data_IF_777147874992
#
_entry.id   IF_777147874992
#
_cell.length_a   1.000
_cell.length_b   1.000
_cell.length_c   1.000
_cell.angle_alpha   90.00
_cell.angle_beta   90.00
_cell.angle_gamma   90.00
#
_symmetry.space_group_name_H-M   'P 1'
#
loop_
_entity.id
_entity.type
_entity.pdbx_description
1 polymer ?
#
# COMPACT_ATOMS: atom_id res chain seq x y z
N UNK A 1 -93.33 -2.01 -4.91
CA UNK A 1 -92.50 -0.93 -5.91
C UNK A 1 -91.35 -0.52 -5.20
N UNK A 2 -90.43 -1.38 -4.39
CA UNK A 2 -89.22 -1.47 -3.66
C UNK A 2 -88.42 -2.19 -3.94
N UNK A 3 -88.33 -3.19 -4.95
CA UNK A 3 -87.10 -3.96 -5.33
C UNK A 3 -86.42 -3.06 -5.92
N UNK A 4 -87.05 -1.64 -6.74
CA UNK A 4 -85.87 -1.22 -7.92
C UNK A 4 -84.75 -0.53 -7.16
N UNK A 5 -85.14 0.16 -6.40
CA UNK A 5 -84.42 1.14 -4.75
C UNK A 5 -83.14 0.08 -4.29
N UNK A 6 -83.47 -0.91 -4.10
CA UNK A 6 -82.63 -1.72 -2.85
C UNK A 6 -81.35 -2.41 -4.37
N UNK A 7 -81.64 -2.24 -5.42
CA UNK A 7 -80.45 -3.13 -6.57
C UNK A 7 -79.96 -1.88 -7.09
N UNK A 8 -79.89 -0.44 -7.57
CA UNK A 8 -79.12 0.39 -7.42
C UNK A 8 -78.13 1.03 -5.97
N UNK A 9 -78.65 1.07 -5.38
CA UNK A 9 -77.84 1.01 -4.37
C UNK A 9 -76.63 0.06 -4.03
N UNK A 10 -77.25 -1.64 -3.82
CA UNK A 10 -75.93 -2.44 -4.37
C UNK A 10 -75.27 -2.25 -5.56
N UNK A 11 -75.17 -1.67 -6.42
CA UNK A 11 -74.71 -1.72 -7.84
C UNK A 11 -73.59 -0.50 -7.30
N UNK A 12 -74.09 0.98 -6.54
CA UNK A 12 -73.08 1.61 -6.11
C UNK A 12 -71.83 1.37 -5.09
N UNK A 13 -71.95 0.63 -4.31
CA UNK A 13 -71.47 -0.15 -3.29
C UNK A 13 -70.38 -1.34 -4.10
N UNK A 14 -71.16 -2.04 -5.24
CA UNK A 14 -69.78 -2.73 -5.96
C UNK A 14 -68.76 -1.45 -6.82
N UNK A 15 -69.32 -0.63 -7.26
CA UNK A 15 -68.11 0.11 -8.34
C UNK A 15 -67.60 1.21 -6.81
N UNK A 16 -68.11 1.32 -5.88
CA UNK A 16 -67.06 2.05 -4.81
C UNK A 16 -66.27 1.03 -4.27
N UNK A 17 -66.18 -0.40 -4.18
CA UNK A 17 -65.38 -1.26 -3.53
C UNK A 17 -64.43 -1.17 -4.67
N UNK A 18 -64.79 -1.40 -5.91
CA UNK A 18 -63.68 -1.40 -7.04
C UNK A 18 -62.88 -0.19 -7.25
N UNK A 19 -63.55 1.02 -7.27
CA UNK A 19 -62.78 1.91 -7.67
C UNK A 19 -61.76 2.10 -6.37
N UNK A 20 -62.31 2.07 -4.89
CA UNK A 20 -61.16 2.07 -3.99
C UNK A 20 -60.23 1.01 -4.01
N UNK A 21 -60.66 -0.31 -4.53
CA UNK A 21 -59.40 -1.11 -4.96
C UNK A 21 -58.26 -0.78 -5.63
N UNK A 22 -58.73 0.03 -6.71
CA UNK A 22 -57.79 0.30 -8.27
C UNK A 22 -56.97 1.12 -7.65
N UNK A 23 -57.63 2.55 -6.61
CA UNK A 23 -56.71 3.19 -6.17
C UNK A 23 -55.83 3.13 -4.93
N UNK A 24 -56.09 2.07 -4.27
CA UNK A 24 -54.79 1.06 -3.24
C UNK A 24 -53.96 0.40 -4.21
N UNK A 25 -54.26 -0.09 -5.08
CA UNK A 25 -53.18 -0.82 -6.15
C UNK A 25 -52.35 -0.35 -6.71
N UNK A 26 -52.85 1.44 -7.51
CA UNK A 26 -52.07 2.24 -7.69
C UNK A 26 -51.20 2.86 -6.59
N UNK A 27 -51.38 3.49 -5.46
CA UNK A 27 -50.81 3.92 -4.18
C UNK A 27 -49.76 2.78 -4.07
N UNK A 28 -50.23 1.56 -3.93
CA UNK A 28 -49.40 0.82 -3.54
C UNK A 28 -48.03 0.57 -4.50
N UNK A 29 -48.10 0.38 -5.85
CA UNK A 29 -47.30 0.44 -6.48
C UNK A 29 -46.64 1.46 -6.68
N UNK A 30 -46.90 2.52 -6.73
CA UNK A 30 -46.49 3.91 -6.76
C UNK A 30 -45.14 3.85 -5.18
N UNK A 31 -45.65 3.20 -3.82
CA UNK A 31 -44.77 3.07 -2.89
C UNK A 31 -43.66 2.28 -3.37
N UNK A 32 -43.87 0.94 -3.73
CA UNK A 32 -43.18 -0.46 -4.04
C UNK A 32 -41.74 0.57 -5.27
N UNK A 33 -42.17 0.99 -6.68
CA UNK A 33 -41.72 1.77 -7.30
C UNK A 33 -40.34 2.78 -6.48
N UNK A 34 -41.17 3.30 -5.52
CA UNK A 34 -40.35 4.42 -5.09
C UNK A 34 -39.47 3.92 -3.84
N UNK A 35 -39.37 2.92 -2.95
CA UNK A 35 -38.95 2.02 -2.12
C UNK A 35 -37.63 1.47 -2.93
N UNK A 36 -37.87 0.92 -4.42
CA UNK A 36 -37.29 0.22 -5.18
C UNK A 36 -36.21 1.07 -5.54
N UNK A 37 -36.57 1.85 -5.78
CA UNK A 37 -35.76 3.39 -6.20
C UNK A 37 -34.62 3.52 -5.47
N UNK A 38 -34.91 3.53 -4.41
CA UNK A 38 -33.96 4.12 -3.06
C UNK A 38 -33.30 3.13 -2.95
N UNK A 39 -34.07 2.13 -2.53
CA UNK A 39 -32.57 1.02 -2.47
C UNK A 39 -31.63 0.60 -3.30
N UNK A 40 -31.54 0.79 -5.13
CA UNK A 40 -31.24 0.49 -5.83
C UNK A 40 -29.95 1.87 -5.96
N UNK A 41 -30.57 2.93 -5.64
CA UNK A 41 -29.40 4.10 -5.68
C UNK A 41 -28.39 3.74 -4.24
N UNK A 42 -28.83 3.08 -2.89
CA UNK A 42 -28.13 2.85 -2.11
C UNK A 42 -27.43 1.27 -2.02
N UNK A 43 -27.85 0.25 -2.94
CA UNK A 43 -26.55 -0.79 -3.54
C UNK A 43 -25.88 -0.15 -4.61
N UNK A 44 -26.26 0.32 -5.63
CA UNK A 44 -25.15 0.93 -6.40
C UNK A 44 -23.82 1.83 -5.62
N UNK A 45 -24.76 2.87 -4.10
CA UNK A 45 -23.35 2.78 -3.99
C UNK A 45 -22.56 2.77 -2.41
N UNK A 46 -22.99 1.36 -2.33
CA UNK A 46 -22.45 0.85 -1.42
C UNK A 46 -21.33 -0.11 -2.50
N UNK A 47 -22.04 -0.75 -4.05
CA UNK A 47 -21.17 -1.46 -4.89
C UNK A 47 -20.23 -0.66 -5.07
N UNK A 48 -20.23 0.36 -5.48
CA UNK A 48 -18.76 1.58 -5.64
C UNK A 48 -17.87 1.47 -4.51
N UNK A 49 -18.53 1.55 -3.81
CA UNK A 49 -17.63 1.93 -1.88
C UNK A 49 -16.78 0.46 -1.79
N UNK A 50 -17.67 -0.56 -2.39
CA UNK A 50 -17.15 -2.14 -1.90
C UNK A 50 -16.00 -2.40 -2.93
N UNK A 51 -16.27 -1.40 -4.18
CA UNK A 51 -15.43 -2.20 -5.49
C UNK A 51 -13.83 -1.32 -5.06
N UNK A 52 -14.10 -0.06 -4.40
CA UNK A 52 -12.99 1.01 -4.47
C UNK A 52 -12.02 0.15 -3.19
N UNK A 53 -12.57 -0.07 -2.05
CA UNK A 53 -12.11 -0.71 -0.79
C UNK A 53 -11.17 -1.99 -1.46
N UNK A 54 -12.19 -2.98 -1.92
CA UNK A 54 -11.50 -4.20 -2.32
C UNK A 54 -10.22 -3.55 -3.62
N UNK A 55 -9.73 -2.62 -4.15
CA UNK A 55 -9.41 -2.50 -4.96
C UNK A 55 -7.86 -2.04 -3.95
N UNK A 56 -8.14 -1.49 -3.83
CA UNK A 56 -7.15 -0.52 -2.48
C UNK A 56 -6.25 -1.50 -1.70
N UNK A 57 -7.52 -2.22 -1.24
CA UNK A 57 -6.92 -3.96 -0.29
C UNK A 57 -6.13 -4.32 -1.08
N UNK A 58 -6.39 -4.74 -2.03
CA UNK A 58 -5.64 -5.90 -2.90
C UNK A 58 -4.29 -5.17 -3.59
N UNK A 59 -4.57 -4.07 -4.00
CA UNK A 59 -2.72 -3.40 -4.01
C UNK A 59 -1.91 -3.18 -2.50
N UNK A 60 -2.30 -3.00 -2.07
CA UNK A 60 -1.85 -2.73 -0.61
C UNK A 60 -1.56 -4.30 0.37
N UNK A 61 -1.89 -5.08 0.05
CA UNK A 61 -1.40 -6.66 0.15
C UNK A 61 -0.61 -7.20 -0.94
N UNK A 62 -0.57 -6.76 -1.85
CA UNK A 62 0.70 -7.15 -2.78
C UNK A 62 1.67 -6.09 -2.57
N UNK A 63 1.55 -4.37 -2.32
CA UNK A 63 2.55 -4.01 -1.77
C UNK A 63 3.61 -4.38 -0.75
N UNK A 64 2.26 -4.83 0.56
CA UNK A 64 3.23 -5.47 1.62
C UNK A 64 3.76 -7.23 1.32
N UNK A 65 3.30 -7.96 0.10
CA UNK A 65 4.28 -8.78 -0.47
C UNK A 65 5.31 -8.09 -0.80
N UNK A 66 5.69 -7.35 -1.40
CA UNK A 66 6.33 -7.03 -2.32
C UNK A 66 7.69 -6.15 -1.18
N UNK A 67 7.30 -5.78 -0.74
CA UNK A 67 8.07 -5.41 0.89
C UNK A 67 9.03 -6.91 1.76
N UNK A 68 7.73 -7.29 1.78
CA UNK A 68 8.73 -8.69 2.72
C UNK A 68 9.67 -9.56 1.77
N UNK A 69 9.02 -9.58 0.00
CA UNK A 69 10.04 -10.11 -0.41
C UNK A 69 11.62 -9.82 -0.67
N UNK A 70 11.56 -8.23 -0.51
CA UNK A 70 12.57 -7.63 -1.08
C UNK A 70 13.77 -7.20 0.03
N UNK A 71 12.91 -7.00 1.15
CA UNK A 71 13.69 -7.24 2.68
C UNK A 71 13.90 -8.84 2.57
N UNK A 72 13.31 -9.75 2.72
CA UNK A 72 14.01 -11.58 2.50
C UNK A 72 15.50 -11.44 1.99
N UNK A 73 14.88 -11.09 0.41
CA UNK A 73 16.15 -11.01 -0.20
C UNK A 73 17.44 -10.84 0.01
N UNK A 74 17.26 -8.98 0.29
CA UNK A 74 18.35 -7.94 0.91
C UNK A 74 19.24 -8.96 2.28
N UNK A 75 18.32 -9.31 3.07
CA UNK A 75 18.77 -9.62 4.49
C UNK A 75 19.66 -11.05 3.92
N UNK A 76 18.82 -11.70 3.15
CA UNK A 76 19.87 -13.46 2.66
C UNK A 76 21.01 -12.70 1.95
N UNK A 77 21.01 -11.67 1.06
CA UNK A 77 22.75 -11.11 0.04
C UNK A 77 23.30 -10.42 1.10
N UNK A 78 23.05 -9.71 1.86
CA UNK A 78 23.70 -9.42 3.30
C UNK A 78 24.23 -10.30 4.27
N UNK A 79 23.84 -11.44 4.36
CA UNK A 79 24.14 -12.49 5.63
C UNK A 79 25.18 -13.55 4.45
N UNK A 80 25.12 -13.05 3.18
CA UNK A 80 26.35 -14.29 2.36
C UNK A 80 27.62 -13.85 2.10
N UNK A 81 27.84 -12.52 2.96
CA UNK A 81 29.25 -11.94 3.26
C UNK A 81 30.42 -13.22 3.56
N UNK A 82 31.65 -13.62 3.05
CA UNK A 82 31.89 -12.94 1.83
C UNK A 82 31.84 -12.81 0.68
N UNK A 83 30.92 -13.99 0.25
CA UNK A 83 30.15 -14.37 -0.89
C UNK A 83 28.91 -12.80 -1.17
N UNK A 84 28.67 -12.09 -1.05
CA UNK A 84 27.21 -11.32 -1.44
C UNK A 84 28.08 -11.09 -2.81
N UNK A 85 26.77 -10.59 -3.48
CA UNK A 85 26.99 -9.95 -4.66
C UNK A 85 26.18 -8.21 -4.52
N UNK A 86 27.49 -7.59 -4.20
CA UNK A 86 27.25 -6.04 -4.11
C UNK A 86 26.46 -5.50 -4.77
N UNK A 87 26.42 -5.33 -5.86
CA UNK A 87 25.37 -5.06 -7.04
C UNK A 87 24.15 -5.03 -7.12
N UNK A 88 23.63 -6.97 -6.51
CA UNK A 88 22.54 -6.77 -6.14
C UNK A 88 22.21 -6.16 -4.65
N UNK A 89 22.56 -6.07 -3.96
CA UNK A 89 22.86 -5.66 -2.43
C UNK A 89 22.30 -3.72 -2.71
N UNK A 90 22.87 -3.31 -3.29
CA UNK A 90 22.54 -1.78 -4.05
C UNK A 90 21.16 -2.00 -4.78
N UNK A 91 20.71 -2.57 -5.84
CA UNK A 91 19.57 -3.40 -6.38
C UNK A 91 18.65 -3.28 -5.24
N UNK A 92 18.20 -4.03 -4.36
CA UNK A 92 17.61 -4.18 -3.28
C UNK A 92 17.21 -3.19 -2.45
N UNK A 93 18.35 -2.44 -2.33
CA UNK A 93 18.19 -1.28 -1.12
C UNK A 93 17.85 -0.33 -2.18
N UNK A 94 17.75 0.26 -3.31
CA UNK A 94 17.13 1.07 -3.98
C UNK A 94 15.71 0.72 -4.44
N UNK A 95 15.35 -0.78 -4.86
CA UNK A 95 14.41 -1.22 -4.56
C UNK A 95 13.24 -0.96 -3.19
N UNK A 96 13.63 -1.20 -2.09
CA UNK A 96 13.06 -0.95 -0.96
C UNK A 96 12.97 1.07 -0.65
N UNK A 97 13.85 1.76 -1.02
CA UNK A 97 13.93 3.16 -1.16
C UNK A 97 12.25 3.51 -1.65
N UNK A 98 12.09 2.73 -3.14
CA UNK A 98 11.20 2.97 -3.77
C UNK A 98 10.08 2.73 -3.31
N UNK A 99 9.97 1.31 -2.72
CA UNK A 99 8.65 0.78 -1.72
C UNK A 99 8.21 1.71 -0.66
N UNK A 100 9.04 2.05 0.10
CA UNK A 100 8.77 2.58 1.32
C UNK A 100 8.34 3.99 1.37
N UNK A 101 7.49 4.46 2.48
CA UNK A 101 7.34 5.83 2.40
C UNK A 101 7.86 6.29 3.32
N UNK A 102 8.59 7.66 2.23
CA UNK A 102 9.84 8.55 3.49
C UNK A 102 9.58 9.38 4.70
N UNK A 103 8.19 9.75 4.36
CA UNK A 103 7.42 10.56 5.29
C UNK A 103 7.28 10.24 6.94
N UNK A 104 7.08 8.98 6.68
CA UNK A 104 6.42 7.83 8.05
C UNK A 104 7.68 7.56 8.86
N UNK A 105 8.07 7.78 10.36
CA UNK A 105 9.33 7.45 11.10
C UNK A 105 9.69 6.13 11.01
N UNK A 106 8.74 4.76 10.69
CA UNK A 106 9.29 3.40 10.75
C UNK A 106 9.76 2.91 9.85
N UNK A 107 9.36 3.66 8.67
CA UNK A 107 9.68 3.49 7.15
C UNK A 107 11.64 4.04 6.90
N UNK A 108 11.11 5.32 7.67
CA UNK A 108 12.71 6.05 7.47
C UNK A 108 13.66 5.20 8.28
N UNK A 109 13.12 4.87 9.71
CA UNK A 109 14.18 4.02 10.16
C UNK A 109 14.90 2.95 9.60
N UNK A 110 13.57 1.71 8.78
CA UNK A 110 13.85 0.87 8.37
C UNK A 110 15.25 0.87 7.23
N UNK A 111 14.65 2.39 6.40
CA UNK A 111 15.83 2.62 5.46
C UNK A 111 16.98 2.96 6.05
N UNK A 112 17.44 3.65 7.30
CA UNK A 112 18.34 4.11 8.00
C UNK A 112 19.56 2.87 7.99
N UNK A 113 18.40 1.33 8.45
CA UNK A 113 19.23 0.36 8.78
C UNK A 113 19.72 -0.36 7.76
N UNK A 114 18.87 -0.16 6.96
CA UNK A 114 19.56 -0.88 5.22
C UNK A 114 20.49 -0.65 4.88
N UNK A 115 20.76 1.27 5.10
CA UNK A 115 21.68 2.12 4.56
C UNK A 115 22.90 1.77 5.45
N UNK A 116 22.94 1.57 6.37
CA UNK A 116 24.30 1.17 7.42
C UNK A 116 24.67 -0.50 7.43
N UNK A 117 23.86 -1.04 6.87
CA UNK A 117 24.21 -2.56 6.42
C UNK A 117 25.00 -2.97 5.59
N UNK A 118 24.34 -2.07 4.13
CA UNK A 118 24.98 -1.81 2.78
C UNK A 118 26.62 -1.11 3.13
N UNK A 119 26.51 0.08 3.57
CA UNK A 119 27.33 0.89 3.84
C UNK A 119 28.49 -0.09 4.85
N UNK A 120 28.44 -0.60 5.90
CA UNK A 120 29.18 -1.58 6.75
C UNK A 120 29.49 -2.66 5.34
N UNK A 121 28.68 -3.75 5.34
CA UNK A 121 29.10 -4.65 3.55
C UNK A 121 30.15 -4.09 2.90
N UNK A 122 29.97 -3.07 2.26
CA UNK A 122 31.04 -2.36 1.44
C UNK A 122 32.32 -1.90 2.05
N UNK A 123 32.03 -1.43 3.45
CA UNK A 123 33.91 -1.47 4.43
C UNK A 123 34.26 -2.32 4.34
N UNK A 124 33.82 -3.69 4.74
CA UNK A 124 34.04 -5.16 4.59
C UNK A 124 34.82 -5.86 3.67
N UNK A 125 34.04 -5.48 2.69
CA UNK A 125 34.83 -5.46 0.97
C UNK A 125 35.99 -4.81 0.67
N UNK A 126 36.06 -3.49 1.06
CA UNK A 126 37.22 -2.42 0.51
C UNK A 126 38.48 -2.57 1.59
N UNK A 127 38.12 -2.87 2.36
CA UNK A 127 39.51 -2.89 3.97
C UNK A 127 40.26 -4.46 3.06
N UNK A 128 41.25 -3.66 3.30
CA UNK A 128 42.93 -4.60 3.06
C UNK A 128 42.85 -5.21 5.20
N UNK A 129 42.60 -4.93 5.93
CA UNK A 129 42.74 -5.27 6.90
C UNK A 129 41.63 -6.03 8.06
N UNK A 130 42.14 -7.08 7.84
CA UNK A 130 41.29 -8.36 8.51
C UNK A 130 40.28 -8.15 9.73
N UNK A 131 40.74 -6.81 10.58
CA UNK A 131 40.38 -6.74 11.80
C UNK A 131 38.94 -5.85 11.78
N UNK A 132 39.31 -4.95 10.71
CA UNK A 132 38.41 -4.12 10.16
C UNK A 132 37.55 -5.14 9.54
N UNK A 133 37.78 -5.54 8.59
CA UNK A 133 36.41 -6.53 8.15
C UNK A 133 35.55 -7.20 9.06
N UNK A 134 36.68 -7.82 10.01
CA UNK A 134 35.60 -8.64 11.29
C UNK A 134 34.71 -7.59 11.55
N UNK A 135 35.04 -6.31 12.24
CA UNK A 135 34.18 -5.63 12.60
C UNK A 135 33.28 -4.68 11.92
N UNK A 136 33.40 -4.63 10.65
CA UNK A 136 32.28 -4.10 9.84
C UNK A 136 31.22 -5.06 9.38
N UNK A 137 31.72 -6.73 8.98
CA UNK A 137 30.54 -7.89 9.32
C UNK A 137 30.18 -7.98 10.26
N UNK A 138 30.15 -8.02 11.42
CA UNK A 138 29.65 -8.30 12.95
C UNK A 138 28.88 -7.00 13.09
N UNK A 139 29.24 -5.82 12.78
CA UNK A 139 28.14 -4.62 12.50
C UNK A 139 27.07 -4.71 11.40
N UNK A 140 27.12 -5.39 10.66
CA UNK A 140 26.26 -5.74 9.32
C UNK A 140 25.36 -6.60 10.12
N UNK A 141 25.67 -7.90 10.61
CA UNK A 141 24.71 -8.72 11.38
C UNK A 141 24.14 -8.38 12.20
N UNK A 142 24.53 -7.21 13.57
CA UNK A 142 23.69 -7.10 14.52
C UNK A 142 22.77 -5.94 13.87
N UNK A 143 22.53 -5.54 12.63
CA UNK A 143 22.34 -4.36 12.41
C UNK A 143 21.08 -5.19 11.79
N UNK A 144 21.06 -6.15 10.90
CA UNK A 144 20.56 -7.03 10.37
C UNK A 144 19.63 -7.95 10.86
N UNK A 145 20.38 -8.65 12.08
CA UNK A 145 18.99 -8.49 13.29
C UNK A 145 17.71 -7.83 13.43
N UNK A 146 18.27 -6.55 14.04
CA UNK A 146 17.67 -4.94 14.30
C UNK A 146 16.51 -5.10 13.20
N UNK A 147 16.78 -5.26 11.59
CA UNK A 147 16.05 -4.70 10.18
C UNK A 147 14.81 -6.00 11.00
N UNK A 148 15.18 -7.19 10.55
CA UNK A 148 14.50 -8.17 10.93
C UNK A 148 13.44 -8.32 11.83
N UNK A 149 13.59 -7.70 13.00
CA UNK A 149 12.54 -7.35 14.23
C UNK A 149 11.70 -5.41 13.57
N UNK A 150 12.42 -4.85 12.63
CA UNK A 150 11.46 -3.95 12.48
C UNK A 150 10.52 -3.96 11.38
N UNK A 151 10.94 -4.57 9.95
CA UNK A 151 10.47 -5.24 9.19
C UNK A 151 9.19 -6.13 10.00
N UNK A 152 9.28 -7.34 10.85
CA UNK A 152 8.28 -7.81 11.31
C UNK A 152 7.12 -7.31 11.97
N UNK A 153 7.57 -5.70 12.58
CA UNK A 153 6.44 -4.85 13.21
C UNK A 153 6.04 -3.93 12.36
N UNK A 154 6.65 -3.88 11.11
CA UNK A 154 6.05 -3.08 10.03
C UNK A 154 4.77 -3.56 9.25
N UNK A 155 5.74 -5.11 8.84
CA UNK A 155 4.57 -6.15 7.78
C UNK A 155 3.31 -6.63 9.10
N UNK A 156 3.36 -6.91 10.34
CA UNK A 156 2.54 -7.00 11.35
C UNK A 156 1.03 -5.95 11.08
N UNK A 157 1.92 -4.36 11.05
CA UNK A 157 0.97 -3.28 11.65
C UNK A 157 0.36 -2.96 10.11
N UNK A 158 0.93 -3.33 8.91
CA UNK A 158 0.60 -2.89 7.51
C UNK A 158 -1.01 -4.09 7.72
N UNK A 159 -0.67 -5.02 7.68
CA UNK A 159 -1.32 -6.59 7.65
C UNK A 159 -2.55 -6.44 8.63
N UNK A 160 -2.73 -6.00 10.03
CA UNK A 160 -3.74 -5.60 10.76
C UNK A 160 -4.31 -4.34 10.39
N UNK A 161 -3.95 -3.53 9.74
CA UNK A 161 -4.69 -2.51 8.83
C UNK A 161 -5.09 -3.28 7.55
N UNK A 162 -4.80 -3.84 6.84
CA UNK A 162 -5.51 -4.61 5.79
C UNK A 162 -6.97 -5.25 6.43
N UNK A 163 -6.84 -5.97 7.67
CA UNK A 163 -7.87 -6.70 7.95
C UNK A 163 -8.93 -6.54 8.40
N UNK A 164 -8.82 -4.82 9.12
CA UNK A 164 -9.71 -4.18 9.36
C UNK A 164 -10.39 -3.53 8.20
N UNK A 165 -9.42 -2.84 6.82
CA UNK A 165 -10.36 -2.29 5.90
C UNK A 165 -11.30 -3.45 5.02
N UNK A 166 -11.00 -5.22 5.44
CA UNK A 166 -11.64 -6.31 4.64
C UNK A 166 -12.71 -6.28 5.98
N UNK A 167 -12.86 -6.30 7.03
CA UNK A 167 -13.72 -6.21 8.25
C UNK A 167 -14.56 -5.08 8.34
N UNK A 168 -14.12 -3.82 7.66
CA UNK A 168 -14.91 -2.54 7.67
C UNK A 168 -15.98 -2.62 6.49
N UNK A 169 -15.31 -3.50 5.75
CA UNK A 169 -16.44 -3.78 3.87
C UNK A 169 -17.31 -4.46 4.67
N UNK A 170 -17.43 -5.16 5.93
CA UNK A 170 -18.34 -6.04 6.07
C UNK A 170 -19.09 -5.47 7.09
N UNK A 171 -18.73 -4.53 7.64
CA UNK A 171 -19.98 -3.94 9.18
C UNK A 171 -20.50 -2.27 8.58
N UNK A 172 -21.59 -2.20 9.18
CA UNK A 172 -22.58 -1.20 9.27
C UNK A 172 -21.70 -0.07 9.54
N UNK A 173 -22.67 1.30 9.54
CA UNK A 173 -21.16 2.71 9.86
C UNK A 173 -21.01 2.93 10.72
N UNK A 174 -22.08 2.45 12.48
CA UNK A 174 -21.97 2.52 13.57
C UNK A 174 -20.78 1.80 14.17
N UNK A 175 -20.91 0.58 13.65
CA UNK A 175 -19.48 -0.34 14.11
C UNK A 175 -18.37 0.45 13.92
N UNK A 176 -18.21 1.05 12.81
CA UNK A 176 -17.05 1.84 12.17
C UNK A 176 -16.32 2.69 13.57
N UNK A 177 -17.09 3.34 13.48
CA UNK A 177 -16.88 4.81 14.50
C UNK A 177 -16.26 4.06 15.75
N UNK A 178 -16.99 3.02 16.50
CA UNK A 178 -16.15 2.34 17.82
C UNK A 178 -14.90 1.71 17.87
N UNK A 179 -14.61 1.16 16.07
CA UNK A 179 -13.42 0.57 16.40
C UNK A 179 -12.09 1.55 15.63
N UNK A 180 -12.44 2.76 15.16
CA UNK A 180 -11.64 3.84 15.28
C UNK A 180 -11.01 4.22 16.59
N UNK A 181 -11.53 4.60 17.56
CA UNK A 181 -11.16 4.98 18.67
C UNK A 181 -10.19 4.13 19.47
N UNK A 182 -10.86 3.18 19.33
CA UNK A 182 -9.97 1.95 20.69
C UNK A 182 -8.32 1.91 19.58
N UNK A 183 -8.25 1.88 18.52
CA UNK A 183 -7.15 1.49 17.64
C UNK A 183 -5.36 2.62 17.81
N UNK A 184 -6.47 3.71 17.77
CA UNK A 184 -5.25 4.97 18.01
C UNK A 184 -4.56 4.59 19.36
N UNK A 185 -5.22 4.30 20.03
CA UNK A 185 -5.02 3.92 21.44
C UNK A 185 -3.63 2.98 21.82
N UNK A 186 -4.45 2.03 20.63
CA UNK A 186 -3.24 0.43 21.01
C UNK A 186 -1.68 0.94 20.06
N UNK A 187 -2.36 1.48 19.01
CA UNK A 187 -0.77 1.96 18.57
C UNK A 187 -0.37 3.00 18.68
N UNK A 188 -0.63 3.83 20.07
CA UNK A 188 0.35 4.75 20.63
C UNK A 188 0.69 4.32 21.74
N UNK A 189 0.19 3.34 22.27
CA UNK A 189 1.15 2.10 23.71
C UNK A 189 1.73 1.21 23.57
N UNK A 190 2.08 0.98 21.89
CA UNK A 190 3.12 -0.13 21.60
C UNK A 190 4.29 0.61 21.40
N UNK A 191 3.98 1.77 20.69
CA UNK A 191 5.04 2.55 20.10
C UNK A 191 5.89 3.26 21.40
N UNK A 192 4.45 3.78 22.66
CA UNK A 192 5.75 4.41 23.82
C UNK A 192 6.25 3.37 24.68
N UNK A 193 5.76 2.18 24.82
CA UNK A 193 6.50 1.36 25.93
C UNK A 193 8.13 0.65 25.06
N UNK A 194 8.14 0.69 23.67
CA UNK A 194 9.39 0.31 22.57
C UNK A 194 10.96 0.98 23.59
N UNK A 195 11.37 1.12 24.47
CA UNK A 195 12.91 1.79 24.87
C UNK A 195 13.82 1.20 23.98
N UNK A 196 13.89 1.26 23.05
CA UNK A 196 14.83 0.73 22.10
C UNK A 196 15.85 1.70 21.70
N UNK A 197 16.88 1.76 22.40
CA UNK A 197 18.08 2.21 21.90
C UNK A 197 18.64 1.39 20.96
N UNK A 198 18.34 2.21 19.91
CA UNK A 198 19.51 1.97 18.69
C UNK A 198 20.53 2.18 19.28
N UNK A 199 21.87 1.15 19.19
CA UNK A 199 23.10 0.96 19.35
C UNK A 199 23.64 2.10 18.85
N UNK A 200 24.68 2.81 19.75
CA UNK A 200 25.24 4.00 19.11
C UNK A 200 26.39 3.85 18.10
N UNK A 201 25.71 3.39 17.28
CA UNK A 201 26.68 2.61 15.77
C UNK A 201 27.13 4.25 15.52
N UNK A 202 27.99 4.89 15.72
CA UNK A 202 28.88 6.04 15.11
C UNK A 202 28.99 5.40 14.28
N UNK A 203 28.56 5.91 12.58
CA UNK A 203 29.24 6.18 11.48
C UNK A 203 29.01 7.65 11.75
N UNK A 204 29.96 7.74 11.34
CA UNK A 204 29.45 9.56 10.97
C UNK A 204 29.00 10.07 10.04
N UNK A 205 27.51 10.69 10.11
CA UNK A 205 27.18 11.13 9.05
C UNK A 205 28.12 11.54 7.46
N UNK A 206 28.99 12.04 8.19
CA UNK A 206 30.04 12.51 6.59
C UNK A 206 30.44 11.05 5.75
N UNK A 207 30.91 9.77 6.59
CA UNK A 207 31.01 8.68 5.85
C UNK A 207 30.23 8.03 4.75
N UNK A 208 28.78 8.29 5.47
CA UNK A 208 27.13 7.38 5.05
C UNK A 208 27.21 8.91 3.94
N UNK A 209 27.00 9.84 3.77
CA UNK A 209 27.33 10.51 2.44
C UNK A 209 28.32 10.58 1.36
N UNK A 210 29.61 10.41 2.18
CA UNK A 210 30.46 10.37 0.77
C UNK A 210 30.89 9.32 -0.19
N UNK A 211 29.51 8.10 0.75
CA UNK A 211 29.59 6.26 0.25
C UNK A 211 28.23 6.77 -0.60
N UNK A 212 27.17 7.29 -0.22
CA UNK A 212 26.30 7.80 -1.00
C UNK A 212 26.56 8.65 -2.18
N UNK A 213 27.78 9.04 -2.25
CA UNK A 213 27.97 10.14 -3.29
C UNK A 213 28.82 9.07 -3.97
N UNK A 214 29.74 8.56 -3.74
CA UNK A 214 30.78 7.75 -4.68
C UNK A 214 29.45 6.21 -5.46
N UNK A 215 28.29 5.94 -4.59
CA UNK A 215 27.29 5.63 -5.62
C UNK A 215 26.48 6.01 -6.17
N UNK A 216 25.94 7.29 -6.16
CA UNK A 216 25.28 7.62 -7.42
C UNK A 216 26.35 8.34 -8.47
N UNK A 217 27.31 8.26 -8.32
CA UNK A 217 28.24 8.40 -9.52
C UNK A 217 28.47 6.96 -9.92
N UNK A 218 28.68 5.56 -8.90
CA UNK A 218 28.28 4.58 -10.09
C UNK A 218 27.17 3.73 -10.56
N UNK A 219 26.11 4.41 -10.25
CA UNK A 219 25.01 4.04 -10.66
C UNK A 219 24.80 5.04 -12.03
N UNK A 220 24.96 6.31 -11.62
CA UNK A 220 25.06 7.00 -12.71
C UNK A 220 26.04 6.38 -13.93
N UNK A 221 26.74 6.24 -13.60
CA UNK A 221 28.34 5.04 -14.66
C UNK A 221 27.26 3.78 -15.15
N UNK A 222 26.29 3.28 -14.00
CA UNK A 222 25.77 2.22 -14.19
C UNK A 222 24.89 1.90 -15.14
N UNK A 223 23.97 3.29 -15.11
CA UNK A 223 22.93 3.89 -16.07
C UNK A 223 23.12 4.37 -17.60
N UNK A 224 24.21 4.83 -17.74
CA UNK A 224 24.94 5.03 -18.86
C UNK A 224 25.52 3.82 -19.51
N UNK A 225 26.63 3.08 -18.57
CA UNK A 225 26.83 1.90 -19.42
C UNK A 225 26.07 0.58 -19.91
N UNK A 226 24.41 1.14 -19.59
CA UNK A 226 23.51 -0.12 -19.44
C UNK A 226 22.87 0.34 -20.61
N UNK A 227 22.25 1.69 -20.13
CA UNK A 227 21.41 2.41 -21.00
C UNK A 227 21.98 2.55 -22.42
N UNK A 228 23.45 2.99 -22.66
CA UNK A 228 24.41 3.33 -23.95
C UNK A 228 24.56 1.95 -24.38
N UNK A 229 25.01 0.82 -23.49
CA UNK A 229 25.41 -0.26 -24.72
C UNK A 229 24.02 -1.39 -24.66
N UNK A 230 22.46 -0.91 -24.48
CA UNK A 230 21.82 -1.53 -25.08
C UNK A 230 20.42 -0.46 -26.26
N UNK A 231 20.65 0.79 -26.00
CA UNK A 231 20.40 1.35 -27.15
C UNK A 231 21.46 2.11 -27.83
N UNK A 232 21.92 2.22 -29.09
CA UNK A 232 22.03 2.83 -30.00
C UNK A 232 22.04 4.33 -29.31
N UNK A 233 22.81 5.39 -29.05
CA UNK A 233 22.66 7.02 -29.12
C UNK A 233 21.35 7.59 -30.21
N UNK A 234 21.34 7.16 -31.54
CA UNK A 234 20.55 6.78 -32.66
C UNK A 234 19.30 6.59 -32.46
N UNK A 235 19.38 5.47 -31.63
CA UNK A 235 17.59 4.58 -32.10
C UNK A 235 17.02 5.47 -30.57
N UNK A 236 17.80 5.90 -29.64
CA UNK A 236 16.92 6.30 -28.25
C UNK A 236 16.58 7.85 -28.86
N UNK A 237 17.41 8.53 -29.44
CA UNK A 237 17.34 9.67 -30.05
C UNK A 237 15.93 10.41 -30.76
N UNK A 238 15.77 8.86 -31.86
CA UNK A 238 14.94 8.33 -32.84
C UNK A 238 13.67 8.01 -32.25
N UNK A 239 13.56 7.32 -31.28
CA UNK A 239 12.23 7.04 -30.26
C UNK A 239 11.66 8.50 -29.83
N UNK A 240 12.64 9.04 -28.94
CA UNK A 240 12.53 10.07 -28.54
C UNK A 240 11.69 11.09 -29.17
N UNK A 241 12.43 11.96 -30.47
CA UNK A 241 11.99 12.65 -31.07
C UNK A 241 10.68 12.10 -32.06
N UNK A 242 10.47 10.85 -32.21
CA UNK A 242 8.60 10.37 -32.45
C UNK A 242 8.04 10.42 -31.62
N UNK A 243 8.61 9.87 -30.15
CA UNK A 243 7.73 10.54 -29.49
C UNK A 243 7.09 11.85 -28.71
N UNK A 244 8.09 12.60 -28.75
CA UNK A 244 8.08 14.19 -28.81
C UNK A 244 6.80 14.81 -30.36
N UNK A 245 6.93 14.47 -31.16
CA UNK A 245 6.42 15.00 -32.18
C UNK A 245 4.95 13.91 -32.36
N UNK A 246 4.91 13.05 -31.65
CA UNK A 246 3.37 12.73 -30.90
C UNK A 246 2.49 13.89 -30.19
N UNK A 247 3.21 14.15 -29.61
CA UNK A 247 2.55 14.62 -28.44
C UNK A 247 2.19 16.19 -28.99
N UNK A 248 2.88 16.85 -29.91
CA UNK A 248 2.67 17.81 -30.54
C UNK A 248 1.66 17.64 -31.60
N UNK A 249 1.15 16.73 -31.98
CA UNK A 249 0.48 16.92 -33.15
C UNK A 249 -1.13 16.56 -32.58
N UNK A 250 -1.24 16.44 -31.86
CA UNK A 250 -2.65 16.42 -30.95
C UNK A 250 -3.06 17.66 -30.34
N UNK A 251 -4.47 17.86 -31.66
CA UNK A 251 -5.25 18.96 -30.91
C UNK A 251 -5.60 19.20 -29.18
#
# INVERSE_FOLDING_TARGET
MNETATSTTLWHYIITILSSAVIASIITGSINIYLSKKEHKKNMQLSEKNNFSNVITSERKLWVNNIRNILSEFMAEAESYPETNLKKLYLLRNKLFLFLFPKENSHKKIMKMVDYITVSIHLAFDSEIEEEKETHSNRADILRKELLKYSQILLKTEWDIIKKEIENDSLTNEEKEFQYNENENILINHYSESNITIPDVNLNDSEVAQINNKYCDMIDKFIDDEIYNRYSKSDFESDISDLIDSFEKEP
#
